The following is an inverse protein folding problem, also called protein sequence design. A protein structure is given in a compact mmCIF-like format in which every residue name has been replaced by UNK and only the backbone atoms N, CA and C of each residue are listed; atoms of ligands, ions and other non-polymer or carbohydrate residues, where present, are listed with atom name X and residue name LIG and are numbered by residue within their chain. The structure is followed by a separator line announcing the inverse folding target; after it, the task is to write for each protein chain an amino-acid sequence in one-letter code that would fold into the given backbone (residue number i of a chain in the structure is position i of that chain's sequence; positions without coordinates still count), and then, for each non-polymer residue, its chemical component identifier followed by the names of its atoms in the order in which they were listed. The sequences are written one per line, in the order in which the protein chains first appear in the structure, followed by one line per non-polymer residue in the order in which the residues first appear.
data_IF_176964969153
#
_entry.id   IF_176964969153
#
_cell.length_a   1.000
_cell.length_b   1.000
_cell.length_c   1.000
_cell.angle_alpha   90.00
_cell.angle_beta   90.00
_cell.angle_gamma   90.00
#
_symmetry.space_group_name_H-M   'P 1'
#
loop_
_entity.id
_entity.type
_entity.pdbx_description
1 polymer ?
#
# COMPACT_ATOMS: atom_id res chain seq x y z
N UNK A 1 1.22 25.97 -23.29
CA UNK A 1 0.71 26.91 -22.90
C UNK A 1 1.16 27.45 -21.50
N UNK A 2 1.31 26.23 -20.93
CA UNK A 2 1.53 26.87 -19.63
C UNK A 2 3.28 27.51 -19.82
N UNK A 3 4.26 26.33 -20.57
CA UNK A 3 5.51 26.67 -20.83
C UNK A 3 5.89 28.13 -21.10
N UNK A 4 4.71 28.85 -21.69
CA UNK A 4 5.17 30.02 -22.50
C UNK A 4 4.01 31.07 -21.49
N UNK A 5 4.46 30.58 -20.31
CA UNK A 5 3.98 31.56 -19.06
C UNK A 5 5.15 31.27 -17.78
N UNK A 6 5.71 31.96 -17.44
CA UNK A 6 7.15 31.44 -16.67
C UNK A 6 8.54 31.08 -16.84
N UNK A 7 9.39 30.41 -15.92
CA UNK A 7 10.49 30.31 -16.09
C UNK A 7 10.41 28.33 -15.90
N UNK A 8 10.78 27.98 -17.00
CA UNK A 8 11.14 26.05 -17.12
C UNK A 8 12.05 25.77 -17.76
N UNK A 9 12.12 24.22 -16.89
CA UNK A 9 13.31 23.60 -17.26
C UNK A 9 12.37 22.68 -18.81
N UNK A 10 13.18 22.74 -19.94
CA UNK A 10 12.57 22.15 -20.91
C UNK A 10 13.08 21.24 -21.35
N UNK A 11 12.94 19.64 -21.51
CA UNK A 11 14.13 18.92 -22.43
C UNK A 11 12.94 17.94 -23.48
N UNK A 12 13.08 17.45 -24.12
CA UNK A 12 12.59 16.80 -25.34
C UNK A 12 10.85 16.14 -25.23
N UNK A 13 10.62 15.65 -23.89
CA UNK A 13 9.86 14.28 -23.70
C UNK A 13 9.07 15.04 -22.33
N UNK A 14 9.60 16.16 -21.64
CA UNK A 14 9.20 16.67 -20.32
C UNK A 14 9.29 18.07 -20.56
N UNK A 15 8.69 19.06 -19.75
CA UNK A 15 9.23 20.27 -18.77
C UNK A 15 8.52 20.35 -17.48
N UNK A 16 8.85 20.84 -16.50
CA UNK A 16 8.73 21.23 -15.06
C UNK A 16 8.98 22.67 -15.20
N UNK A 17 8.15 23.33 -13.92
CA UNK A 17 8.39 24.95 -13.55
C UNK A 17 9.69 24.96 -12.35
N UNK A 18 10.20 25.92 -13.02
CA UNK A 18 11.55 26.24 -11.74
C UNK A 18 11.00 26.79 -10.68
N UNK A 19 9.75 27.41 -10.66
CA UNK A 19 9.36 27.96 -9.38
C UNK A 19 8.02 27.26 -8.53
N UNK A 20 8.33 26.65 -7.71
CA UNK A 20 7.52 25.64 -6.75
C UNK A 20 5.42 26.58 -7.09
N UNK A 21 5.96 27.72 -6.66
CA UNK A 21 4.83 28.22 -6.19
C UNK A 21 4.20 28.70 -7.60
N UNK A 22 4.54 28.30 -8.91
CA UNK A 22 3.60 27.81 -10.19
C UNK A 22 2.53 26.70 -9.59
N UNK A 23 2.57 25.97 -8.52
CA UNK A 23 1.69 25.14 -8.14
C UNK A 23 0.44 25.54 -7.41
N UNK A 24 0.71 26.98 -6.50
CA UNK A 24 0.06 27.43 -5.64
C UNK A 24 -1.93 27.25 -6.11
N UNK A 25 -2.27 27.74 -7.27
CA UNK A 25 -3.52 27.51 -7.76
C UNK A 25 -4.21 26.04 -7.59
N UNK A 26 -3.53 25.04 -8.07
CA UNK A 26 -4.38 23.79 -7.74
C UNK A 26 -4.14 23.53 -6.05
N UNK A 27 -3.53 24.21 -5.11
CA UNK A 27 -3.71 24.10 -4.00
C UNK A 27 -4.99 24.94 -3.35
N UNK A 28 -4.99 26.38 -3.84
CA UNK A 28 -6.37 27.35 -3.99
C UNK A 28 -7.65 26.39 -4.62
N UNK A 29 -7.94 26.43 -5.43
CA UNK A 29 -8.50 25.45 -6.37
C UNK A 29 -9.22 24.02 -5.02
N UNK A 30 -8.02 23.29 -4.39
CA UNK A 30 -8.35 22.09 -4.12
C UNK A 30 -8.64 22.72 -2.22
N UNK A 31 -8.59 23.44 -1.79
CA UNK A 31 -8.90 24.17 -0.85
C UNK A 31 -10.44 24.56 -1.30
N UNK A 32 -10.64 25.32 -1.92
CA UNK A 32 -11.81 25.82 -2.30
C UNK A 32 -13.23 24.64 -2.74
N UNK A 33 -12.59 23.24 -2.90
CA UNK A 33 -13.27 22.44 -3.08
C UNK A 33 -13.42 21.39 -2.25
N UNK A 34 -12.87 21.74 -1.04
CA UNK A 34 -12.81 20.58 0.22
C UNK A 34 -12.39 19.06 -0.14
N UNK A 35 -11.14 19.40 -1.21
CA UNK A 35 -10.12 18.07 -1.11
C UNK A 35 -9.47 18.03 -0.46
N UNK A 36 -9.75 16.39 0.19
CA UNK A 36 -8.49 16.30 1.12
C UNK A 36 -7.03 15.89 0.87
N UNK A 37 -6.49 15.07 -0.17
CA UNK A 37 -5.20 14.96 -0.67
C UNK A 37 -5.46 15.62 -2.44
N UNK A 38 -3.84 15.53 -2.57
CA UNK A 38 -3.58 15.78 -3.93
C UNK A 38 -2.53 14.95 -3.93
N UNK A 39 -2.72 13.85 -5.13
CA UNK A 39 -1.46 13.10 -5.60
C UNK A 39 -0.94 13.66 -6.17
N UNK A 40 0.31 13.63 -6.43
CA UNK A 40 1.32 14.34 -7.40
C UNK A 40 1.98 12.69 -7.99
N UNK A 41 1.55 12.82 -8.91
CA UNK A 41 1.82 11.82 -9.77
C UNK A 41 2.86 11.90 -11.13
N UNK A 42 3.42 10.60 -11.38
CA UNK A 42 5.19 10.80 -12.33
C UNK A 42 6.20 11.01 -11.82
N UNK A 43 6.35 10.73 -10.48
CA UNK A 43 7.49 11.57 -9.90
C UNK A 43 8.99 10.93 -10.66
N UNK A 44 8.81 9.79 -10.98
CA UNK A 44 9.84 9.38 -11.64
C UNK A 44 10.19 9.45 -12.63
N UNK A 45 8.86 10.21 -13.81
CA UNK A 45 9.28 10.46 -14.80
C UNK A 45 9.66 11.50 -15.10
N UNK A 46 9.09 12.47 -14.12
CA UNK A 46 9.56 13.86 -14.07
C UNK A 46 11.26 14.10 -13.43
N UNK A 47 11.58 13.40 -12.78
CA UNK A 47 13.10 13.19 -12.46
C UNK A 47 14.16 12.48 -13.36
N UNK A 48 13.27 11.46 -14.51
CA UNK A 48 14.01 11.07 -15.40
C UNK A 48 14.06 11.93 -16.75
N UNK A 49 12.45 12.55 -16.97
CA UNK A 49 12.76 13.67 -18.51
C UNK A 49 12.94 14.56 -18.09
N UNK A 50 13.41 15.58 -17.25
CA UNK A 50 13.63 17.01 -16.78
C UNK A 50 15.10 16.82 -16.37
N UNK A 51 16.30 17.01 -16.78
CA UNK A 51 17.70 16.85 -16.79
C UNK A 51 17.85 17.92 -15.54
N UNK A 52 17.61 19.17 -15.72
CA UNK A 52 17.59 20.21 -14.99
C UNK A 52 17.51 19.90 -13.23
N UNK A 53 16.50 18.90 -13.22
CA UNK A 53 16.17 18.48 -11.67
C UNK A 53 17.08 17.60 -10.86
N UNK A 54 18.01 17.22 -11.85
CA UNK A 54 19.64 16.61 -10.98
C UNK A 54 20.86 17.14 -11.73
N UNK A 55 20.71 18.15 -12.37
CA UNK A 55 21.94 18.64 -12.61
C UNK A 55 22.56 19.54 -11.44
N UNK A 56 21.75 19.66 -10.58
CA UNK A 56 22.29 19.87 -9.43
C UNK A 56 21.49 19.27 -7.63
N UNK A 57 22.17 19.53 -6.49
CA UNK A 57 21.92 18.90 -5.63
C UNK A 57 20.44 19.86 -5.42
N UNK A 58 19.33 19.43 -4.25
CA UNK A 58 18.52 20.38 -3.67
C UNK A 58 17.31 20.31 -4.98
N UNK A 59 17.44 20.35 -6.31
CA UNK A 59 16.52 21.06 -7.19
C UNK A 59 14.94 19.99 -6.85
N UNK A 60 14.87 19.15 -7.60
CA UNK A 60 14.03 18.38 -7.08
C UNK A 60 13.72 18.19 -5.70
N UNK A 61 14.09 18.33 -4.43
CA UNK A 61 14.30 18.65 -3.27
C UNK A 61 13.24 20.10 -2.95
N UNK A 62 13.84 20.97 -3.40
CA UNK A 62 12.93 22.39 -3.82
C UNK A 62 11.67 22.24 -4.39
N UNK A 63 11.61 21.23 -4.66
CA UNK A 63 9.84 21.50 -5.56
C UNK A 63 9.16 20.37 -4.95
N UNK A 64 9.34 19.52 -3.82
CA UNK A 64 8.53 19.00 -2.99
C UNK A 64 8.38 19.48 -1.92
N UNK A 65 9.70 19.97 -1.21
CA UNK A 65 9.29 21.04 -0.23
C UNK A 65 8.40 22.49 -0.43
N UNK A 66 8.42 23.04 -1.71
CA UNK A 66 7.15 23.73 -1.94
C UNK A 66 5.94 23.47 -2.44
N UNK A 67 5.79 22.57 -3.21
CA UNK A 67 4.14 21.36 -2.45
C UNK A 67 4.24 20.85 -0.75
N UNK A 68 4.90 20.68 -0.05
CA UNK A 68 4.75 20.51 1.09
C UNK A 68 4.11 21.79 1.77
N UNK A 69 4.95 22.72 1.61
CA UNK A 69 4.35 24.10 2.04
C UNK A 69 3.23 24.61 1.28
N UNK A 70 2.92 23.99 0.63
CA UNK A 70 1.35 25.08 -0.40
C UNK A 70 0.15 23.90 0.61
N UNK A 71 1.05 22.60 0.59
CA UNK A 71 -0.12 21.69 1.31
C UNK A 71 -0.56 22.33 2.51
N UNK A 72 0.16 22.88 3.44
CA UNK A 72 0.39 23.07 5.20
C UNK A 72 -0.46 24.24 4.56
N UNK A 73 -0.48 25.04 3.67
CA UNK A 73 -0.93 26.79 3.61
C UNK A 73 -1.99 26.08 3.17
N UNK A 74 -2.57 25.45 2.85
CA UNK A 74 -4.09 25.31 1.92
C UNK A 74 -4.75 24.09 3.34
N UNK A 75 -3.87 23.47 4.16
CA UNK A 75 -4.95 22.51 4.79
C UNK A 75 -5.64 21.30 3.71
N UNK A 76 -4.42 20.73 2.98
CA UNK A 76 -4.32 19.62 2.08
C UNK A 76 -3.56 18.21 2.00
N UNK A 77 -3.78 17.00 2.40
CA UNK A 77 -2.80 16.34 1.98
C UNK A 77 -2.11 16.25 0.68
N UNK A 78 -0.52 15.32 0.90
CA UNK A 78 -0.35 15.25 -0.31
C UNK A 78 -0.24 13.49 -0.02
N UNK A 79 -0.07 12.80 -1.55
CA UNK A 79 0.29 11.56 -1.69
C UNK A 79 0.70 11.59 -2.80
N UNK A 80 2.59 10.83 -2.75
CA UNK A 80 3.71 10.81 -3.72
C UNK A 80 3.47 9.62 -4.55
N UNK A 81 2.91 9.72 -5.83
CA UNK A 81 3.16 8.85 -6.93
C UNK A 81 3.90 8.43 -7.29
N UNK A 82 4.72 7.37 -8.24
CA UNK A 82 5.71 6.50 -8.88
C UNK A 82 7.23 7.54 -8.56
N UNK A 83 7.33 7.47 -6.64
CA UNK A 83 8.07 8.09 -6.24
C UNK A 83 9.55 7.01 -6.44
N UNK A 84 10.68 7.72 -6.23
CA UNK A 84 12.09 7.01 -6.38
C UNK A 84 11.98 6.81 -5.21
N UNK A 85 13.29 6.17 -4.89
CA UNK A 85 13.89 5.89 -3.51
C UNK A 85 14.53 7.14 -2.90
N UNK A 86 14.83 8.16 -3.41
CA UNK A 86 15.52 9.57 -2.55
C UNK A 86 13.72 10.44 -2.67
N UNK A 87 12.98 10.46 -3.06
CA UNK A 87 11.57 10.83 -3.09
C UNK A 87 11.05 10.49 -1.70
N UNK A 88 11.22 8.54 -1.56
CA UNK A 88 11.02 8.56 -0.54
C UNK A 88 11.57 8.76 0.91
N UNK A 89 12.90 9.37 0.62
CA UNK A 89 14.36 9.39 1.85
C UNK A 89 13.18 11.25 2.34
N UNK A 90 13.24 11.62 1.28
CA UNK A 90 12.95 13.57 1.46
C UNK A 90 11.62 12.85 2.27
N UNK A 91 10.57 12.45 1.77
CA UNK A 91 9.23 12.54 1.94
C UNK A 91 9.00 11.99 3.02
N UNK A 92 9.93 10.98 4.12
CA UNK A 92 10.05 11.07 5.72
C UNK A 92 10.46 12.36 6.46
N UNK A 93 10.76 13.32 5.63
CA UNK A 93 11.03 14.89 6.24
C UNK A 93 9.97 15.95 5.95
N UNK A 94 9.16 15.42 5.17
CA UNK A 94 8.29 16.28 5.16
C UNK A 94 6.46 15.88 5.89
N UNK A 95 5.88 17.28 6.13
CA UNK A 95 4.82 17.44 7.06
C UNK A 95 3.53 16.76 6.73
N UNK A 96 3.24 17.37 5.56
CA UNK A 96 1.97 17.13 4.73
C UNK A 96 1.53 16.06 3.81
N UNK A 97 2.70 14.82 3.83
CA UNK A 97 2.48 13.59 3.04
C UNK A 97 1.75 13.03 4.03
N UNK A 98 0.81 12.69 3.36
CA UNK A 98 0.17 11.65 4.00
C UNK A 98 0.57 10.01 3.59
N UNK A 99 0.70 9.55 2.26
CA UNK A 99 1.12 8.12 1.89
C UNK A 99 2.18 8.30 0.82
N UNK A 100 2.66 7.38 0.50
CA UNK A 100 3.22 7.29 -0.95
C UNK A 100 2.72 5.99 -1.17
N UNK A 101 2.70 5.93 -3.01
CA UNK A 101 2.37 4.66 -3.90
C UNK A 101 3.77 3.81 -3.55
N UNK A 102 3.61 2.39 -3.42
CA UNK A 102 4.52 1.80 -3.50
C UNK A 102 4.68 0.97 -4.54
N UNK A 103 4.07 1.08 -5.11
CA UNK A 103 3.90 0.06 -6.60
C UNK A 103 3.54 0.97 -7.98
N UNK A 104 3.90 0.25 -9.48
CA UNK A 104 2.78 1.11 -9.99
C UNK A 104 1.94 0.86 -10.57
N UNK A 105 0.92 1.31 -11.26
CA UNK A 105 -0.54 1.77 -11.41
C UNK A 105 -0.80 0.31 -11.99
N UNK A 106 -1.91 0.20 -10.90
CA UNK A 106 -3.17 -1.09 -11.06
C UNK A 106 -3.31 -1.26 -12.16
N UNK A 107 -2.99 -2.89 -12.82
CA UNK A 107 -2.81 -3.58 -13.64
C UNK A 107 -1.78 -3.18 -14.68
N UNK A 108 -1.22 -2.44 -14.08
CA UNK A 108 0.35 -1.92 -15.72
C UNK A 108 1.09 -3.24 -15.74
N UNK A 109 1.10 -4.23 -14.87
CA UNK A 109 1.72 -5.54 -15.34
C UNK A 109 0.53 -6.46 -15.57
N UNK A 110 1.00 -7.71 -17.02
CA UNK A 110 -0.21 -8.51 -17.02
C UNK A 110 -0.52 -9.57 -15.80
N UNK A 111 0.89 -9.69 -15.24
CA UNK A 111 0.34 -10.77 -14.46
C UNK A 111 0.65 -10.06 -12.77
N UNK A 112 -0.41 -10.10 -11.77
CA UNK A 112 -0.73 -9.18 -10.44
C UNK A 112 0.52 -9.37 -9.75
N UNK A 113 1.12 -10.87 -9.64
CA UNK A 113 2.09 -11.16 -8.81
C UNK A 113 3.24 -10.23 -8.70
N UNK A 114 3.40 -9.65 -9.86
CA UNK A 114 4.50 -8.47 -10.08
C UNK A 114 4.33 -7.53 -9.41
N UNK A 115 3.19 -6.85 -9.49
CA UNK A 115 2.68 -5.57 -8.68
C UNK A 115 2.37 -6.03 -7.40
N UNK A 116 2.20 -6.96 -6.50
CA UNK A 116 2.25 -7.53 -5.10
C UNK A 116 3.55 -7.48 -4.44
N UNK A 117 4.37 -8.57 -5.61
CA UNK A 117 5.81 -8.72 -4.71
C UNK A 117 6.66 -6.98 -4.84
N UNK A 118 6.59 -6.03 -5.53
CA UNK A 118 6.80 -4.94 -5.81
C UNK A 118 6.47 -4.03 -4.53
N UNK A 119 5.01 -3.77 -4.71
CA UNK A 119 4.18 -3.31 -3.06
C UNK A 119 4.64 -3.80 -1.99
N UNK A 120 4.68 -5.03 -1.80
CA UNK A 120 4.99 -5.68 -0.17
C UNK A 120 6.79 -5.44 -0.12
N UNK A 121 7.38 -5.24 -1.33
CA UNK A 121 8.74 -4.84 -0.65
C UNK A 121 9.05 -3.72 -0.64
N UNK A 122 8.05 -2.75 -1.33
CA UNK A 122 8.68 -1.25 -1.46
C UNK A 122 7.99 -0.77 0.40
N UNK A 123 7.08 -1.69 0.94
CA UNK A 123 6.33 -0.91 2.11
C UNK A 123 7.17 -1.51 2.76
N UNK A 124 8.36 -2.22 2.71
CA UNK A 124 9.61 -2.60 3.90
C UNK A 124 10.42 -1.53 4.07
N UNK A 125 10.53 -0.62 3.10
CA UNK A 125 11.48 0.86 2.82
C UNK A 125 10.50 2.24 3.66
N UNK A 126 9.12 1.59 3.21
CA UNK A 126 8.02 2.66 3.43
C UNK A 126 7.76 2.92 4.92
N UNK A 127 7.62 1.37 5.51
CA UNK A 127 7.57 1.10 7.17
C UNK A 127 9.19 1.74 7.95
N UNK A 128 10.18 1.17 7.30
CA UNK A 128 11.52 1.41 7.47
C UNK A 128 11.44 3.21 8.13
N UNK A 129 10.59 3.90 7.16
CA UNK A 129 10.90 5.46 7.17
C UNK A 129 9.64 6.30 7.48
N UNK A 130 8.66 5.00 8.29
CA UNK A 130 7.75 5.69 9.13
C UNK A 130 6.54 5.82 8.06
N UNK A 131 6.73 5.42 6.78
CA UNK A 131 5.29 6.28 5.66
C UNK A 131 4.20 5.31 5.63
N UNK A 132 3.34 6.09 6.07
CA UNK A 132 2.08 5.16 5.05
C UNK A 132 2.13 4.91 3.27
N UNK A 133 1.59 3.61 3.10
CA UNK A 133 2.02 3.41 1.79
C UNK A 133 0.24 3.47 1.55
N UNK A 134 0.18 3.63 -0.09
CA UNK A 134 -1.34 3.65 -1.06
C UNK A 134 -0.57 2.55 -2.05
N UNK A 135 -1.55 1.19 -2.24
CA UNK A 135 -1.62 0.58 -3.19
C UNK A 135 -2.13 0.70 -4.80
N UNK A 136 -2.47 2.33 -5.19
CA UNK A 136 -3.04 2.50 -5.77
C UNK A 136 -4.76 1.49 -5.73
N UNK A 137 -5.59 1.96 -6.30
CA UNK A 137 -6.90 1.79 -6.43
C UNK A 137 -7.19 -0.19 -6.67
N UNK A 138 -8.08 -0.48 -6.48
CA UNK A 138 -8.74 -1.63 -6.98
C UNK A 138 -9.96 -1.78 -7.30
N UNK A 139 -10.43 -3.23 -7.97
CA UNK A 139 -11.80 -2.96 -8.28
C UNK A 139 -12.16 -4.26 -7.32
N UNK A 140 -13.30 -3.81 -6.71
CA UNK A 140 -14.35 -4.77 -5.57
C UNK A 140 -14.74 -5.95 -6.05
N UNK A 141 -15.22 -5.56 -7.62
CA UNK A 141 -16.48 -7.13 -7.82
C UNK A 141 -15.38 -8.39 -8.49
N UNK A 142 -15.49 -9.55 -8.24
CA UNK A 142 -14.79 -10.01 -9.03
C UNK A 142 -15.65 -10.93 -10.45
N UNK A 143 -16.58 -10.19 -10.81
CA UNK A 143 -17.52 -10.37 -11.75
C UNK A 143 -16.63 -9.58 -12.82
N UNK A 144 -16.02 -10.37 -14.02
CA UNK A 144 -15.15 -9.82 -14.84
C UNK A 144 -16.35 -9.51 -16.11
N UNK A 145 -16.13 -8.46 -16.69
CA UNK A 145 -17.16 -7.54 -17.65
C UNK A 145 -16.83 -7.73 -18.97
N UNK A 146 -16.99 -7.26 -20.07
CA UNK A 146 -16.51 -6.97 -21.01
C UNK A 146 -15.79 -5.68 -21.53
N UNK A 147 -15.51 -4.98 -20.81
CA UNK A 147 -14.68 -3.86 -20.39
C UNK A 147 -13.81 -3.90 -19.48
N UNK A 148 -11.88 -3.86 -19.93
CA UNK A 148 -11.30 -3.50 -18.86
C UNK A 148 -11.11 -3.11 -17.79
N UNK A 149 -12.07 -2.43 -17.02
CA UNK A 149 -12.68 -1.50 -15.68
C UNK A 149 -13.88 -2.77 -15.14
N UNK A 150 -13.98 -3.84 -15.83
CA UNK A 150 -15.53 -4.40 -15.06
C UNK A 150 -14.60 -5.37 -14.18
N UNK A 151 -14.54 -5.16 -13.04
CA UNK A 151 -13.82 -6.38 -11.81
C UNK A 151 -12.52 -6.88 -12.40
N UNK A 152 -12.02 -8.08 -10.99
CA UNK A 152 -11.04 -8.36 -10.86
C UNK A 152 -11.28 -9.93 -10.73
N UNK A 153 -10.80 -10.79 -11.07
CA UNK A 153 -10.51 -12.15 -10.29
C UNK A 153 -9.87 -12.40 -9.11
N UNK A 154 -9.02 -11.21 -8.50
CA UNK A 154 -8.03 -11.18 -7.55
C UNK A 154 -8.73 -10.11 -6.89
N UNK A 155 -10.13 -9.53 -6.53
CA UNK A 155 -10.72 -8.40 -6.04
C UNK A 155 -10.29 -8.60 -4.33
N UNK A 156 -10.44 -9.49 -3.93
CA UNK A 156 -10.60 -9.60 -2.49
C UNK A 156 -9.20 -9.59 -1.71
N UNK A 157 -7.73 -10.02 -2.76
CA UNK A 157 -6.56 -9.93 -2.29
C UNK A 157 -6.55 -8.88 -2.38
N UNK A 158 -6.98 -7.99 -3.86
CA UNK A 158 -6.13 -6.49 -4.01
C UNK A 158 -6.65 -5.13 -2.60
N UNK A 159 -8.33 -5.78 -2.60
CA UNK A 159 -8.81 -4.89 -1.01
C UNK A 159 -8.24 -5.47 0.02
N UNK A 160 -7.75 -6.96 0.60
CA UNK A 160 -6.77 -7.04 1.59
C UNK A 160 -5.81 -6.38 1.58
N UNK A 161 -5.02 -6.44 0.32
CA UNK A 161 -3.49 -5.41 0.08
C UNK A 161 -3.64 -3.99 0.62
N UNK A 162 -5.12 -3.81 -0.39
CA UNK A 162 -5.29 -2.40 0.19
C UNK A 162 -5.39 -1.51 1.51
N UNK A 163 -6.58 -2.22 2.42
CA UNK A 163 -6.94 -2.21 3.88
C UNK A 163 -5.67 -2.49 4.49
N UNK A 164 -4.84 -2.85 4.12
CA UNK A 164 -3.59 -3.48 5.03
C UNK A 164 -2.56 -2.47 4.86
N UNK A 165 -2.43 -1.04 3.75
CA UNK A 165 -1.65 -0.59 3.46
C UNK A 165 -0.96 0.92 4.87
N UNK A 166 -2.07 0.85 5.72
CA UNK A 166 -1.99 1.45 6.83
C UNK A 166 -2.16 3.50 6.30
N UNK A 167 -2.52 3.03 5.11
CA UNK A 167 -2.69 4.69 3.95
C UNK A 167 -4.10 4.55 3.77
N UNK A 168 -4.16 5.49 2.47
CA UNK A 168 -5.93 5.14 1.70
C UNK A 168 -5.91 3.74 1.40
N UNK A 169 -7.10 3.55 1.22
CA UNK A 169 -7.90 2.28 0.40
C UNK A 169 -8.67 2.94 -1.02
N UNK A 170 -8.06 3.25 -2.10
CA UNK A 170 -8.52 3.30 -3.08
C UNK A 170 -10.02 2.25 -3.87
N UNK A 171 -10.85 3.23 -3.83
CA UNK A 171 -11.86 2.10 -4.84
C UNK A 171 -12.07 2.38 -6.15
N UNK A 172 -11.60 1.95 -6.77
CA UNK A 172 -11.54 1.83 -8.86
C UNK A 172 -12.99 1.90 -9.36
N UNK A 173 -13.57 0.76 -8.60
CA UNK A 173 -14.94 0.74 -9.54
C UNK A 173 -15.68 1.22 -10.28
N UNK A 174 -15.91 0.75 -11.72
CA UNK A 174 -17.14 1.91 -12.47
C UNK A 174 -18.54 1.69 -11.71
N UNK A 175 -19.21 2.69 -11.65
CA UNK A 175 -20.08 3.31 -10.56
C UNK A 175 -21.39 2.32 -10.96
N UNK A 176 -22.07 1.46 -10.27
CA UNK A 176 -22.55 0.93 -9.64
C UNK A 176 -22.48 -0.48 -9.97
N UNK A 177 -21.07 -1.11 -9.94
CA UNK A 177 -20.19 -1.87 -10.07
C UNK A 177 -19.48 -2.33 -8.84
N UNK A 178 -19.47 -1.79 -7.90
CA UNK A 178 -18.89 -2.02 -6.62
C UNK A 178 -19.70 -2.97 -5.86
N UNK A 179 -18.45 -3.61 -5.70
CA UNK A 179 -19.00 -5.48 -4.62
C UNK A 179 -18.81 -4.59 -3.24
N UNK A 180 -20.43 -4.49 -2.48
CA UNK A 180 -20.49 -3.91 -1.38
C UNK A 180 -19.59 -5.09 -0.01
N UNK A 181 -19.74 -6.22 -0.46
CA UNK A 181 -19.36 -7.08 0.24
C UNK A 181 -17.56 -6.79 1.10
N UNK A 182 -17.08 -6.95 -0.23
CA UNK A 182 -15.63 -6.55 -0.52
C UNK A 182 -15.19 -5.52 -0.15
N UNK A 183 -16.12 -4.57 -0.21
CA UNK A 183 -15.26 -3.22 0.61
C UNK A 183 -15.29 -2.78 1.47
N UNK A 184 -16.61 -3.09 2.47
CA UNK A 184 -17.13 -3.27 3.91
C UNK A 184 -16.27 -4.66 4.70
N UNK A 185 -15.45 -5.05 4.06
CA UNK A 185 -14.01 -6.24 4.95
C UNK A 185 -12.78 -5.10 5.36
N UNK A 186 -12.82 -3.72 4.46
CA UNK A 186 -11.83 -2.50 4.72
C UNK A 186 -12.23 -1.66 5.71
N UNK A 187 -13.34 -1.07 6.56
CA UNK A 187 -14.01 -0.57 6.92
C UNK A 187 -14.99 -0.92 8.02
N UNK A 188 -15.29 -0.26 8.79
CA UNK A 188 -16.82 0.12 9.55
C UNK A 188 -17.65 0.12 8.60
N UNK A 189 -19.19 0.30 9.18
CA UNK A 189 -20.26 0.46 9.24
C UNK A 189 -20.77 2.42 8.52
N UNK A 190 -19.46 2.78 9.31
CA UNK A 190 -19.60 4.57 9.40
C UNK A 190 -18.80 4.65 7.95
N UNK A 191 -17.66 3.84 7.52
CA UNK A 191 -16.81 4.09 6.52
C UNK A 191 -15.02 4.53 6.83
N UNK A 192 -15.07 4.34 8.42
CA UNK A 192 -13.96 4.56 8.57
C UNK A 192 -12.63 3.12 8.54
N UNK A 193 -11.84 3.75 8.27
CA UNK A 193 -10.41 2.67 6.98
C UNK A 193 -9.97 1.43 8.58
N UNK A 194 -10.19 0.74 8.73
CA UNK A 194 -9.56 -0.49 9.89
C UNK A 194 -8.01 -0.44 9.16
N UNK A 195 -7.32 0.43 10.00
CA UNK A 195 -5.80 0.28 9.97
C UNK A 195 -5.23 -0.45 10.44
N UNK A 196 -3.74 -1.31 9.84
CA UNK A 196 -2.54 -1.54 10.71
C UNK A 196 -1.46 0.01 11.17
N UNK A 197 -0.87 -0.83 12.19
CA UNK A 197 0.61 0.13 12.64
C UNK A 197 1.42 0.94 11.55
N UNK A 198 1.42 -0.44 10.50
CA UNK A 198 2.47 -0.28 9.58
C UNK A 198 2.39 -1.00 8.25
N UNK A 199 2.50 -0.63 7.00
CA UNK A 199 2.45 -0.65 5.74
C UNK A 199 2.85 -2.53 5.83
N UNK A 200 1.27 -3.64 5.23
CA UNK A 200 2.25 -4.54 5.03
C UNK A 200 3.48 -5.18 4.33
N UNK A 201 4.12 -5.70 4.50
CA UNK A 201 5.65 -5.67 4.06
C UNK A 201 6.27 -7.22 4.07
N UNK A 202 6.83 -7.32 2.83
CA UNK A 202 7.67 -8.84 2.93
C UNK A 202 8.52 -9.15 4.59
N UNK A 203 8.31 -10.31 4.94
CA UNK A 203 9.75 -10.95 5.64
C UNK A 203 11.14 -10.87 4.93
N UNK A 204 12.12 -10.73 5.96
CA UNK A 204 13.40 -10.37 5.19
C UNK A 204 13.28 -11.83 4.39
N UNK A 205 13.19 -12.80 4.47
CA UNK A 205 13.25 -14.16 3.91
C UNK A 205 12.64 -13.94 2.44
N UNK A 206 11.62 -13.64 1.92
CA UNK A 206 11.12 -13.24 0.86
C UNK A 206 11.78 -12.58 -0.15
N UNK A 207 12.60 -11.47 0.50
CA UNK A 207 13.01 -9.91 -0.53
C UNK A 207 13.54 -10.74 -1.47
N UNK A 208 14.57 -11.28 -1.74
CA UNK A 208 15.42 -11.64 -2.26
C UNK A 208 14.88 -13.13 -3.63
N UNK A 209 13.69 -12.68 -4.22
CA UNK A 209 13.13 -13.32 -5.31
C UNK A 209 12.91 -14.88 -5.23
N UNK A 210 12.84 -15.45 -3.93
CA UNK A 210 12.65 -17.01 -3.64
C UNK A 210 10.95 -17.03 -4.23
N UNK A 211 10.12 -16.12 -3.56
CA UNK A 211 8.46 -15.94 -4.13
C UNK A 211 8.75 -16.16 -5.49
N UNK A 212 8.88 -15.17 -6.17
CA UNK A 212 8.70 -15.55 -7.14
C UNK A 212 9.82 -16.18 -8.23
N UNK A 213 10.36 -17.19 -7.64
CA UNK A 213 10.79 -18.77 -7.98
C UNK A 213 10.31 -19.45 -8.03
N UNK A 214 9.35 -18.97 -7.31
CA UNK A 214 8.33 -20.36 -6.70
C UNK A 214 9.07 -21.21 -5.99
N UNK A 215 10.24 -20.90 -5.09
CA UNK A 215 10.82 -21.78 -4.40
C UNK A 215 10.14 -21.60 -3.00
N UNK A 216 9.37 -20.66 -2.70
CA UNK A 216 8.57 -20.34 -1.16
C UNK A 216 7.19 -19.74 -1.36
N UNK A 217 6.70 -19.58 -0.53
CA UNK A 217 5.43 -18.43 -0.50
C UNK A 217 5.86 -16.60 -0.38
N UNK A 218 5.18 -16.02 -0.50
CA UNK A 218 5.49 -14.99 -0.56
C UNK A 218 4.69 -14.34 1.25
N UNK A 219 5.75 -14.68 1.86
CA UNK A 219 4.82 -14.33 3.54
C UNK A 219 5.34 -12.67 3.93
N UNK A 220 4.13 -11.93 4.52
CA UNK A 220 4.16 -10.71 4.47
C UNK A 220 3.81 -10.74 5.86
N UNK A 221 4.04 -9.45 6.64
CA UNK A 221 3.45 -8.99 8.13
C UNK A 221 3.31 -7.62 8.21
N UNK A 222 2.18 -7.63 9.13
CA UNK A 222 2.13 -5.83 9.50
C UNK A 222 1.45 -6.34 11.16
N UNK A 223 1.92 -5.37 12.18
CA UNK A 223 0.99 -5.49 13.56
C UNK A 223 -0.10 -4.31 13.31
N UNK A 224 -0.96 -4.40 14.59
CA UNK A 224 -2.01 -3.68 14.87
C UNK A 224 -1.98 -3.84 16.52
N UNK A 225 -2.02 -2.35 16.86
CA UNK A 225 -1.66 -2.00 18.14
C UNK A 225 -3.03 -1.73 19.10
N UNK A 226 -3.62 -1.99 20.11
CA UNK A 226 -5.02 -1.86 20.71
C UNK A 226 -4.35 -2.11 22.22
N UNK A 227 -4.94 -0.87 22.97
CA UNK A 227 -4.73 -0.92 24.44
C UNK A 227 -3.16 -1.76 25.06
N UNK A 228 -2.28 -1.01 24.18
CA UNK A 228 -0.97 -1.63 24.48
C UNK A 228 -0.50 -3.01 24.09
N UNK A 229 -1.43 -4.03 23.39
CA UNK A 229 -1.30 -5.45 22.88
C UNK A 229 -1.07 -5.47 21.82
N UNK A 230 -0.36 -5.87 21.30
CA UNK A 230 0.09 -6.08 19.49
C UNK A 230 -0.09 -7.28 19.16
N UNK A 231 -1.36 -7.54 17.75
CA UNK A 231 -1.88 -8.21 17.09
C UNK A 231 -0.89 -8.18 15.96
N UNK A 232 -0.58 -9.44 15.88
CA UNK A 232 0.54 -9.88 14.49
C UNK A 232 -0.44 -10.48 13.32
N UNK A 233 -0.54 -10.08 11.94
CA UNK A 233 -1.06 -9.60 10.91
C UNK A 233 -0.63 -10.54 9.73
N UNK A 234 -0.71 -11.87 9.94
CA UNK A 234 0.50 -12.82 8.22
C UNK A 234 -0.26 -13.17 7.07
N UNK A 235 0.13 -12.71 6.02
CA UNK A 235 -0.36 -12.84 4.86
C UNK A 235 0.72 -13.99 4.00
N UNK A 236 0.07 -15.14 3.47
CA UNK A 236 0.63 -15.69 2.23
C UNK A 236 0.12 -15.99 1.23
N UNK A 237 1.08 -14.98 0.33
CA UNK A 237 0.82 -15.60 -0.68
C UNK A 237 1.33 -16.05 -2.16
N UNK A 238 0.87 -16.94 -3.62
CA UNK A 238 1.68 -17.52 -3.99
C UNK A 238 2.21 -16.61 -5.90
N UNK A 239 3.51 -15.96 -5.37
CA UNK A 239 3.26 -15.18 -6.09
C UNK A 239 3.91 -15.79 -7.23
N UNK A 240 4.62 -17.30 -7.57
CA UNK A 240 5.57 -18.27 -8.23
C UNK A 240 5.29 -17.31 -9.69
N UNK A 241 6.00 -17.65 -10.22
CA UNK A 241 6.13 -16.89 -11.74
C UNK A 241 5.99 -18.42 -12.83
N UNK A 242 6.32 -19.42 -12.41
CA UNK A 242 5.99 -20.68 -12.98
C UNK A 242 4.25 -21.04 -13.03
N UNK A 243 3.81 -20.42 -12.12
CA UNK A 243 2.35 -20.66 -11.46
C UNK A 243 1.82 -22.03 -11.08
N UNK A 244 3.00 -22.84 -10.33
CA UNK A 244 2.66 -23.78 -9.38
C UNK A 244 2.33 -23.96 -8.46
N UNK A 245 1.54 -25.11 -7.90
CA UNK A 245 0.83 -25.10 -6.55
C UNK A 245 2.47 -24.78 -5.57
N UNK A 246 2.36 -24.24 -4.13
CA UNK A 246 3.12 -24.11 -3.19
C UNK A 246 2.52 -24.72 -2.03
N UNK A 247 3.65 -25.59 -1.56
CA UNK A 247 3.29 -26.01 0.76
C UNK A 247 4.55 -25.20 0.80
N UNK A 248 3.99 -24.95 1.76
CA UNK A 248 5.38 -23.91 2.65
C UNK A 248 5.29 -23.62 4.09
N UNK A 249 5.44 -23.07 4.95
CA UNK A 249 5.99 -23.29 6.21
C UNK A 249 6.71 -22.26 6.89
N UNK A 250 5.94 -21.21 7.64
CA UNK A 250 6.33 -20.10 8.47
C UNK A 250 6.69 -20.55 10.08
N UNK A 251 7.78 -20.59 10.85
CA UNK A 251 7.80 -20.42 12.03
C UNK A 251 7.77 -19.36 12.51
N UNK A 252 6.62 -19.08 13.66
CA UNK A 252 6.16 -17.59 14.39
C UNK A 252 7.49 -17.05 14.45
N UNK A 253 8.18 -17.78 15.65
CA UNK A 253 9.21 -17.49 16.33
C UNK A 253 10.36 -16.49 15.28
N UNK A 254 10.39 -16.93 13.87
CA UNK A 254 11.26 -16.75 13.38
C UNK A 254 10.71 -15.00 12.69
N UNK A 255 9.51 -15.17 12.79
CA UNK A 255 8.72 -13.41 12.68
C UNK A 255 8.69 -12.81 14.03
N UNK A 256 9.75 -12.73 15.26
CA UNK A 256 9.46 -12.15 16.73
C UNK A 256 8.50 -12.97 17.33
N UNK A 257 7.63 -13.95 17.32
CA UNK A 257 6.60 -14.16 18.20
C UNK A 257 6.90 -14.80 18.94
N UNK A 258 6.61 -14.71 20.40
CA UNK A 258 6.02 -15.51 21.45
C UNK A 258 5.12 -17.13 20.90
N UNK A 259 5.76 -17.98 20.96
CA UNK A 259 5.79 -19.13 20.60
C UNK A 259 5.23 -20.30 22.11
N UNK A 260 3.55 -21.33 21.84
CA UNK A 260 3.02 -21.11 21.12
C UNK A 260 1.85 -19.80 20.94
N UNK A 261 1.24 -19.40 20.23
CA UNK A 261 0.27 -18.44 20.43
C UNK A 261 -0.95 -19.13 19.45
N UNK A 262 -1.96 -18.09 20.05
CA UNK A 262 -3.32 -18.29 19.44
C UNK A 262 -3.24 -17.76 18.10
N UNK A 263 -3.78 -18.41 16.96
CA UNK A 263 -3.74 -18.04 15.85
C UNK A 263 -5.27 -17.97 15.34
N UNK A 264 -5.80 -17.02 14.19
CA UNK A 264 -6.80 -17.24 13.87
C UNK A 264 -7.00 -17.41 12.51
N UNK A 265 -7.20 -18.21 11.29
CA UNK A 265 -7.06 -18.02 9.64
C UNK A 265 -8.48 -18.22 9.54
N UNK A 266 -8.35 -16.34 8.90
CA UNK A 266 -9.36 -15.85 8.04
C UNK A 266 -10.25 -16.38 7.72
N UNK A 267 -10.43 -17.12 6.54
CA UNK A 267 -10.93 -18.14 5.19
C UNK A 267 -11.54 -19.00 5.92
N UNK A 268 -10.84 -19.36 7.02
CA UNK A 268 -11.82 -20.77 7.49
C UNK A 268 -12.28 -20.92 8.43
N UNK A 269 -12.00 -19.60 9.01
CA UNK A 269 -12.93 -19.13 9.98
C UNK A 269 -12.55 -20.43 12.02
N UNK A 270 -10.92 -20.80 11.38
CA UNK A 270 -10.53 -21.12 12.51
C UNK A 270 -9.56 -20.87 13.80
N UNK A 271 -9.77 -20.93 14.24
CA UNK A 271 -8.30 -20.49 15.77
C UNK A 271 -8.36 -21.86 16.04
N UNK A 272 -6.33 -21.77 16.28
CA UNK A 272 -5.40 -22.95 16.89
C UNK A 272 -4.84 -22.33 18.08
N UNK A 273 -3.87 -23.19 18.93
CA UNK A 273 -2.85 -22.62 19.09
C UNK A 273 -1.74 -23.09 18.65
N UNK A 274 -0.74 -22.42 18.08
CA UNK A 274 0.36 -22.58 16.92
C UNK A 274 1.73 -22.09 17.26
N UNK A 275 2.50 -23.40 16.66
CA UNK A 275 4.18 -22.23 16.26
C UNK A 275 4.45 -22.06 15.38
N UNK A 276 3.66 -22.30 14.38
CA UNK A 276 4.07 -21.78 13.06
C UNK A 276 2.73 -21.81 12.19
N UNK A 277 2.76 -21.38 10.98
CA UNK A 277 1.45 -21.52 10.18
C UNK A 277 1.78 -21.77 8.64
N UNK A 278 1.10 -23.01 8.28
CA UNK A 278 1.44 -24.07 6.82
C UNK A 278 0.51 -23.54 5.75
N UNK A 279 0.65 -23.17 4.49
CA UNK A 279 -0.25 -23.28 3.78
C UNK A 279 0.22 -24.13 2.49
N UNK A 280 -0.49 -24.66 1.54
CA UNK A 280 -0.65 -24.83 0.33
C UNK A 280 -1.58 -24.41 -0.70
N UNK A 281 -1.25 -23.41 -1.32
CA UNK A 281 -1.61 -22.52 -2.08
C UNK A 281 -1.56 -22.49 -3.62
N UNK A 282 -2.69 -22.60 -4.66
CA UNK A 282 -2.56 -22.57 -6.22
C UNK A 282 -2.11 -21.08 -6.32
N UNK A 283 -2.01 -21.21 -7.84
CA UNK A 283 -0.96 -19.92 -8.00
C UNK A 283 -2.04 -18.44 -7.86
N UNK A 284 -1.64 -17.85 -7.07
CA UNK A 284 -2.38 -16.44 -7.09
C UNK A 284 -2.97 -16.51 -6.20
N UNK A 285 -3.21 -17.52 -5.28
CA UNK A 285 -4.19 -18.00 -4.09
C UNK A 285 -2.77 -17.23 -2.87
N UNK A 286 -4.06 -16.88 -2.23
CA UNK A 286 -3.93 -16.20 -1.03
C UNK A 286 -4.09 -17.08 1.10
N UNK A 287 -3.51 -16.51 1.86
CA UNK A 287 -4.06 -16.74 2.72
C UNK A 287 -3.97 -15.65 4.22
N UNK A 288 -5.06 -15.11 5.20
CA UNK A 288 -4.51 -14.39 5.84
C UNK A 288 -4.75 -14.97 7.38
N UNK A 289 -3.82 -15.11 8.34
CA UNK A 289 -3.67 -15.05 9.78
C UNK A 289 -3.36 -13.90 10.47
N UNK A 290 -4.23 -14.17 11.71
CA UNK A 290 -4.04 -13.00 13.20
C UNK A 290 -3.50 -13.96 13.87
N UNK A 291 -2.43 -13.48 14.66
CA UNK A 291 -1.47 -13.99 15.77
C UNK A 291 -1.93 -12.91 16.61
N UNK A 292 -2.31 -13.51 17.93
CA UNK A 292 -2.60 -12.61 19.13
C UNK A 292 -1.19 -12.50 19.85
N UNK A 293 -1.17 -11.50 20.76
CA UNK A 293 0.06 -11.20 21.99
C UNK A 293 -0.27 -12.37 22.71
N UNK A 294 0.90 -12.77 24.05
CA UNK A 294 0.34 -13.25 24.93
C UNK A 294 -0.82 -12.90 25.91
N UNK A 295 -1.39 -13.95 26.35
CA UNK A 295 -2.75 -13.97 27.00
C UNK A 295 -3.60 -13.43 26.43
N UNK A 296 -3.79 -13.03 25.44
CA UNK A 296 -5.10 -12.61 23.92
C UNK A 296 -5.61 -13.58 23.12
N UNK A 297 -6.20 -13.64 22.75
CA UNK A 297 -7.15 -14.66 21.56
C UNK A 297 -7.25 -14.00 20.29
N UNK A 298 -7.21 -15.06 18.99
CA UNK A 298 -6.73 -13.96 17.92
C UNK A 298 -8.33 -13.76 17.17
N UNK A 299 -9.39 -14.41 18.13
CA UNK A 299 -10.67 -14.23 17.45
C UNK A 299 -11.22 -13.43 18.16
N UNK A 300 -10.53 -12.44 18.50
CA UNK A 300 -11.39 -10.66 19.02
C UNK A 300 -11.20 -9.77 18.37
N UNK A 301 -12.29 -8.73 18.06
CA UNK A 301 -12.34 -7.69 17.66
C UNK A 301 -13.63 -8.01 16.37
N UNK A 302 -13.52 -7.89 15.13
CA UNK A 302 -14.45 -7.82 14.37
C UNK A 302 -14.25 -8.54 13.32
N UNK A 303 -14.56 -9.98 13.65
CA UNK A 303 -13.99 -11.25 12.46
C UNK A 303 -14.72 -11.17 10.96
N UNK A 304 -15.45 -10.35 10.88
CA UNK A 304 -15.70 -9.98 9.40
C UNK A 304 -14.72 -9.55 8.49
N UNK A 305 -13.92 -8.77 9.06
CA UNK A 305 -13.30 -7.72 8.60
C UNK A 305 -11.49 -8.04 8.29
N UNK A 306 -10.82 -7.65 7.46
CA UNK A 306 -9.57 -7.92 7.10
C UNK A 306 -8.40 -7.31 8.66
N UNK A 307 -8.99 -6.77 9.02
CA UNK A 307 -8.25 -6.09 9.95
C UNK A 307 -9.07 -6.50 11.26
N UNK A 308 -8.94 -7.58 11.56
CA UNK A 308 -10.27 -7.89 12.86
C UNK A 308 -10.19 -6.97 14.27
N UNK A 309 -8.59 -6.65 14.44
CA UNK A 309 -8.49 -5.87 15.63
C UNK A 309 -7.68 -4.71 15.08
N UNK A 310 -8.47 -3.34 14.73
CA UNK A 310 -7.76 -2.43 14.61
C UNK A 310 -6.88 -1.40 15.58
N UNK A 311 -5.34 -0.92 14.50
CA UNK A 311 -4.64 -0.16 15.44
C UNK A 311 -5.42 1.62 16.07
N UNK A 312 -5.44 1.58 17.56
CA UNK A 312 -5.43 2.68 17.97
C UNK A 312 -4.37 3.47 17.55
N UNK A 313 -4.84 4.52 16.41
CA UNK A 313 -3.67 5.88 16.06
C UNK A 313 -4.23 7.18 17.22
N UNK A 314 -3.24 7.03 17.93
CA UNK A 314 -2.93 8.30 18.91
C UNK A 314 -3.54 9.80 17.88
#
# INVERSE_FOLDING_TARGET
PYVDDGAWWIDEHAAHPIDPLFFRRWFDDARRWGVCAIEQDWMLMYWFGVRALRAAPDRAAAWQRGLDQLAAESGVGLIWCMATPADLVLAATLDHVVAVRTSDDYRFAADPALLWTWYLTVNRLADALGLAAFKDCFFSSRQIGSDPIDGDEHAELEALLACMSAGPVGIGDRVGRTDREVVMRTCDADGRIRHVDRPLGLIDSCLFGEPARGERLAWATTTATRAGKVWTYVVAINTSADRRVISDRLELGAIGMEVPCSVYEWRRGEVQTAAALAAELAPRDWCLWVCAPPDERADIGDLTKYVTVPSEHD
#
